data_IF_408375930458
#
_entry.id   IF_408375930458
#
_cell.length_a   1.000
_cell.length_b   1.000
_cell.length_c   1.000
_cell.angle_alpha   90.00
_cell.angle_beta   90.00
_cell.angle_gamma   90.00
#
_symmetry.space_group_name_H-M   'P 1'
#
loop_
_entity.id
_entity.type
_entity.pdbx_description
1 polymer ?
#
# COMPACT_ATOMS: atom_id res chain seq x y z
N UNK A 1 14.31 -10.46 -0.93
CA UNK A 1 14.38 -9.60 -2.14
C UNK A 1 14.82 -8.79 -2.98
N UNK A 2 14.42 -8.83 -3.90
CA UNK A 2 15.13 -8.41 -5.00
C UNK A 2 15.40 -7.06 -4.90
N UNK A 3 14.55 -6.21 -4.59
CA UNK A 3 14.41 -4.60 -4.42
C UNK A 3 14.71 -4.37 -3.10
N UNK A 4 14.83 -2.44 -2.65
CA UNK A 4 15.12 -1.95 -1.59
C UNK A 4 13.93 -1.28 -0.91
N UNK A 5 13.66 -1.00 0.22
CA UNK A 5 12.61 -1.17 1.11
C UNK A 5 12.43 0.54 -0.05
N UNK A 6 13.32 1.49 0.17
CA UNK A 6 13.13 2.60 -0.22
C UNK A 6 12.52 3.09 -2.21
N UNK A 7 13.49 1.53 -2.68
CA UNK A 7 12.26 2.09 -4.03
C UNK A 7 10.74 1.33 -4.23
N UNK A 8 10.42 -0.15 -3.32
CA UNK A 8 9.52 -0.27 -2.71
C UNK A 8 8.17 0.76 -2.40
N UNK A 9 8.51 1.25 -1.41
CA UNK A 9 8.14 2.72 -1.29
C UNK A 9 7.11 4.12 -2.15
N UNK A 10 8.82 3.83 -2.43
CA UNK A 10 8.20 5.03 -3.30
C UNK A 10 7.47 4.48 -4.86
N UNK A 11 7.44 3.39 -5.32
CA UNK A 11 6.53 2.74 -6.37
C UNK A 11 5.03 2.61 -6.15
N UNK A 12 5.43 2.50 -4.43
CA UNK A 12 3.84 2.30 -3.53
C UNK A 12 3.08 3.68 -3.82
N UNK A 13 4.20 4.76 -3.49
CA UNK A 13 3.38 6.07 -3.47
C UNK A 13 2.78 6.70 -4.65
N UNK A 14 3.88 6.03 -5.77
CA UNK A 14 3.39 6.79 -7.27
C UNK A 14 2.37 5.44 -7.65
N UNK A 15 1.76 4.77 -7.32
CA UNK A 15 1.02 4.12 -7.81
C UNK A 15 -0.53 4.72 -6.88
N UNK A 16 -0.07 4.99 -6.02
CA UNK A 16 -1.58 6.27 -5.31
C UNK A 16 -1.54 7.29 -6.01
N UNK A 17 -0.48 7.97 -6.33
CA UNK A 17 -0.99 9.44 -6.65
C UNK A 17 -1.37 9.13 -8.39
N UNK A 18 -0.77 8.29 -8.63
CA UNK A 18 -1.31 7.75 -10.26
C UNK A 18 -2.86 7.41 -10.25
N UNK A 19 -3.63 6.87 -9.21
CA UNK A 19 -4.73 6.00 -8.90
C UNK A 19 -5.44 7.93 -8.48
N UNK A 20 -4.99 7.78 -7.47
CA UNK A 20 -5.44 9.60 -7.24
C UNK A 20 -5.97 9.91 -8.27
N UNK A 21 -4.94 11.07 -9.47
CA UNK A 21 -5.16 11.44 -10.28
C UNK A 21 -5.89 11.17 -11.71
N UNK A 22 -6.30 9.61 -11.65
CA UNK A 22 -6.58 8.83 -12.68
C UNK A 22 -8.41 8.76 -12.09
N UNK A 23 -8.74 8.72 -11.07
CA UNK A 23 -10.10 8.92 -10.29
C UNK A 23 -10.36 10.73 -10.42
N UNK A 24 -9.72 11.40 -10.62
CA UNK A 24 -10.20 12.77 -10.67
C UNK A 24 -10.23 13.31 -11.90
N UNK A 25 -9.37 12.38 -13.26
CA UNK A 25 -9.81 12.89 -14.68
C UNK A 25 -10.35 12.14 -14.90
N UNK A 26 -10.70 10.66 -14.67
CA UNK A 26 -11.60 10.09 -15.38
C UNK A 26 -11.92 8.92 -14.49
N UNK A 27 -12.53 8.78 -13.57
CA UNK A 27 -13.11 7.53 -12.78
C UNK A 27 -13.58 6.13 -13.57
N UNK A 28 -13.95 6.17 -14.56
CA UNK A 28 -14.15 5.13 -15.50
C UNK A 28 -13.12 4.41 -15.94
N UNK A 29 -12.12 5.00 -15.73
CA UNK A 29 -11.03 3.85 -16.37
C UNK A 29 -10.11 2.92 -14.91
N UNK A 30 -10.46 3.73 -13.75
CA UNK A 30 -10.35 2.87 -12.94
C UNK A 30 -11.40 1.88 -12.42
N UNK A 31 -12.81 2.46 -12.55
CA UNK A 31 -13.95 1.35 -12.08
C UNK A 31 -13.86 -0.10 -12.83
N UNK A 32 -14.15 -0.09 -14.28
CA UNK A 32 -14.25 -0.66 -15.58
C UNK A 32 -13.06 -1.37 -15.91
N UNK A 33 -11.76 -1.68 -14.98
CA UNK A 33 -10.28 -2.23 -14.94
C UNK A 33 -10.34 -3.09 -14.99
N UNK A 34 -10.22 -4.22 -15.86
CA UNK A 34 -10.09 -5.53 -16.07
C UNK A 34 -9.70 -6.26 -14.68
N UNK A 35 -9.29 -5.51 -13.88
CA UNK A 35 -8.38 -5.94 -12.76
C UNK A 35 -9.95 -5.76 -11.78
N UNK A 36 -10.80 -4.71 -11.40
CA UNK A 36 -11.68 -4.34 -10.74
C UNK A 36 -12.48 -5.41 -11.20
N UNK A 37 -12.93 -5.56 -12.36
CA UNK A 37 -14.11 -6.96 -12.86
C UNK A 37 -13.46 -8.03 -12.70
N UNK A 38 -12.73 -8.43 -12.72
CA UNK A 38 -12.06 -9.94 -12.55
C UNK A 38 -12.06 -10.55 -11.00
N UNK A 39 -11.15 -9.46 -9.97
CA UNK A 39 -11.53 -9.36 -8.42
C UNK A 39 -13.27 -9.55 -8.19
N UNK A 40 -13.77 -8.21 -8.66
CA UNK A 40 -15.57 -8.52 -7.98
C UNK A 40 -15.86 -9.37 -8.65
N UNK A 41 -15.60 -9.78 -9.54
CA UNK A 41 -16.59 -11.06 -10.40
C UNK A 41 -16.35 -12.43 -9.23
N UNK A 42 -14.97 -12.48 -8.81
CA UNK A 42 -14.63 -13.86 -8.23
C UNK A 42 -14.95 -13.66 -6.91
N UNK A 43 -15.21 -12.64 -6.26
CA UNK A 43 -16.13 -12.17 -5.06
C UNK A 43 -17.50 -12.43 -4.73
N UNK A 44 -17.97 -12.15 -5.98
CA UNK A 44 -19.26 -12.14 -6.26
C UNK A 44 -20.39 -10.64 -6.18
N UNK A 45 -19.75 -9.91 -6.23
CA UNK A 45 -19.89 -8.61 -5.96
C UNK A 45 -20.28 -7.47 -6.88
N UNK A 46 -20.77 -6.81 -6.77
CA UNK A 46 -21.94 -5.67 -7.71
C UNK A 46 -20.76 -5.03 -8.25
N UNK A 47 -20.68 -4.70 -9.41
CA UNK A 47 -19.78 -3.60 -9.99
C UNK A 47 -20.27 -2.73 -10.23
N UNK A 48 -19.59 -1.85 -9.51
CA UNK A 48 -19.44 -0.20 -9.77
C UNK A 48 -19.36 0.61 -10.80
N UNK A 49 -20.56 1.44 -11.16
CA UNK A 49 -21.07 2.30 -12.75
C UNK A 49 -20.47 3.61 -12.19
N UNK A 50 -19.86 4.54 -12.81
CA UNK A 50 -20.11 5.72 -13.39
C UNK A 50 -21.21 6.20 -13.26
N UNK A 51 -21.44 7.30 -12.29
CA UNK A 51 -22.56 7.65 -12.32
C UNK A 51 -22.89 9.26 -11.94
N UNK A 52 -24.15 10.18 -12.58
CA UNK A 52 -23.54 11.93 -12.01
C UNK A 52 -23.63 12.01 -10.51
N UNK A 53 -24.28 10.92 -9.96
CA UNK A 53 -24.61 10.64 -8.33
C UNK A 53 -23.20 10.31 -7.57
N UNK A 54 -22.55 9.62 -8.17
CA UNK A 54 -21.02 8.58 -7.59
C UNK A 54 -19.84 9.57 -7.66
N UNK A 55 -19.86 10.42 -8.93
CA UNK A 55 -18.52 11.17 -9.42
C UNK A 55 -17.92 12.03 -8.36
N UNK A 56 -18.95 12.83 -7.33
CA UNK A 56 -18.23 13.37 -6.45
C UNK A 56 -17.39 12.88 -5.68
N UNK A 57 -18.11 12.19 -5.06
CA UNK A 57 -17.41 10.68 -4.10
C UNK A 57 -16.23 10.20 -4.17
N UNK A 58 -15.90 9.70 -5.64
CA UNK A 58 -14.99 9.21 -6.45
C UNK A 58 -14.12 10.45 -6.39
N UNK A 59 -14.41 11.05 -6.96
CA UNK A 59 -12.86 12.50 -7.03
C UNK A 59 -12.64 12.76 -5.96
N UNK A 60 -13.58 12.78 -4.57
CA UNK A 60 -13.44 13.06 -3.30
C UNK A 60 -12.22 11.80 -2.94
N UNK A 61 -12.56 10.71 -3.14
CA UNK A 61 -11.98 9.48 -3.09
C UNK A 61 -10.41 9.60 -3.62
N UNK A 62 -9.99 10.05 -4.80
CA UNK A 62 -9.10 10.73 -5.64
C UNK A 62 -8.24 11.95 -4.81
N UNK A 63 -8.89 12.45 -4.17
CA UNK A 63 -7.82 13.29 -3.28
C UNK A 63 -7.78 12.96 -1.95
N UNK A 64 -8.72 11.87 -1.64
CA UNK A 64 -8.07 10.88 -0.09
C UNK A 64 -6.41 10.16 -0.70
N UNK A 65 -6.29 9.50 -1.98
CA UNK A 65 -5.20 9.11 -2.53
C UNK A 65 -4.28 9.71 -2.39
N UNK A 66 -4.80 10.82 -3.28
CA UNK A 66 -3.41 12.21 -3.41
C UNK A 66 -3.18 12.63 -1.88
N UNK A 67 -3.32 12.57 -1.22
CA UNK A 67 -3.47 13.45 0.33
C UNK A 67 -1.94 12.30 0.62
N UNK A 68 -2.83 10.73 0.75
CA UNK A 68 -1.98 9.93 1.30
C UNK A 68 -0.19 9.27 0.74
N UNK A 69 -0.57 9.75 -0.70
CA UNK A 69 0.68 9.66 -1.49
C UNK A 69 1.48 10.79 -0.54
N UNK A 70 1.35 11.79 -0.60
CA UNK A 70 1.94 12.84 0.15
C UNK A 70 2.67 12.62 1.11
N UNK A 71 1.57 12.07 2.12
CA UNK A 71 2.27 11.79 3.79
C UNK A 71 3.36 10.60 3.49
N UNK A 72 3.26 9.44 2.57
CA UNK A 72 4.12 8.46 2.24
C UNK A 72 5.72 9.04 1.52
N UNK A 73 5.49 10.02 0.42
CA UNK A 73 6.37 10.38 -0.16
C UNK A 73 7.26 11.43 1.07
N UNK A 74 6.51 12.36 1.95
CA UNK A 74 7.19 12.96 3.04
C UNK A 74 7.78 12.25 3.92
N UNK A 75 7.28 11.03 4.53
CA UNK A 75 7.87 10.95 4.88
C UNK A 75 9.28 9.63 4.47
N UNK A 76 8.95 9.52 3.58
CA UNK A 76 10.52 8.42 2.63
C UNK A 76 11.40 9.78 2.51
N UNK A 77 10.83 11.22 2.05
CA UNK A 77 12.06 12.13 1.92
C UNK A 77 13.01 12.32 3.62
N UNK A 78 11.63 12.65 4.53
CA UNK A 78 12.61 12.50 5.88
C UNK A 78 13.13 11.18 6.46
N UNK A 79 13.50 9.99 5.74
CA UNK A 79 14.24 8.84 5.88
C UNK A 79 13.71 8.26 7.06
N UNK A 80 11.73 8.80 7.71
CA UNK A 80 11.77 8.33 9.42
C UNK A 80 11.05 6.49 8.91
N UNK A 81 11.86 5.84 9.02
CA UNK A 81 11.95 4.35 9.34
C UNK A 81 11.20 4.28 10.15
N UNK A 82 10.92 4.97 11.22
CA UNK A 82 9.69 4.25 12.44
C UNK A 82 8.24 4.81 12.11
N UNK A 83 7.99 5.57 11.40
CA UNK A 83 7.00 5.81 10.84
C UNK A 83 6.15 4.63 9.70
N UNK A 84 7.40 4.00 8.89
CA UNK A 84 6.92 2.82 7.82
C UNK A 84 6.33 1.76 8.94
N UNK A 85 7.29 1.38 9.81
CA UNK A 85 7.01 0.82 10.59
C UNK A 85 6.09 0.56 11.69
N UNK A 86 5.51 1.49 12.15
CA UNK A 86 4.72 1.46 12.72
C UNK A 86 3.18 1.69 11.48
N UNK A 87 3.13 1.97 10.83
CA UNK A 87 2.02 2.46 9.96
C UNK A 87 1.40 1.23 8.97
N UNK A 88 2.63 0.45 8.22
CA UNK A 88 2.67 -0.37 7.66
C UNK A 88 1.55 -1.94 7.90
N UNK A 89 2.47 -2.00 9.63
CA UNK A 89 1.34 -3.96 9.91
C UNK A 89 -0.17 -2.81 9.85
N UNK A 90 -0.19 -1.86 10.83
CA UNK A 90 -1.56 -1.34 10.92
C UNK A 90 -2.53 -1.24 9.94
N UNK A 91 -1.97 -0.74 8.86
CA UNK A 91 -2.68 -0.77 7.57
C UNK A 91 -2.99 -2.06 7.33
N UNK A 92 -2.09 -3.14 6.92
CA UNK A 92 -2.57 -4.30 6.56
C UNK A 92 -3.33 -4.99 7.44
N UNK A 93 -3.02 -4.78 8.92
CA UNK A 93 -4.57 -4.89 9.43
C UNK A 93 -5.98 -4.48 8.87
N UNK A 94 -5.94 -3.63 9.05
CA UNK A 94 -7.55 -2.64 8.77
C UNK A 94 -7.64 -2.79 7.75
N UNK A 95 -6.77 -3.44 6.16
CA UNK A 95 -7.12 -3.42 4.97
C UNK A 95 -7.61 -5.12 4.75
N UNK A 96 -7.37 -5.93 5.83
CA UNK A 96 -7.38 -7.14 5.98
C UNK A 96 -8.65 -7.43 6.78
N UNK A 97 -9.12 -7.08 7.70
CA UNK A 97 -10.59 -6.40 8.33
C UNK A 97 -11.67 -5.77 7.61
N UNK A 98 -10.93 -5.30 6.88
CA UNK A 98 -12.16 -4.43 5.83
C UNK A 98 -12.21 -5.18 4.38
N UNK A 99 -11.35 -5.72 4.11
CA UNK A 99 -11.87 -7.15 2.82
C UNK A 99 -12.76 -8.31 3.51
N UNK A 100 -12.05 -8.34 4.80
CA UNK A 100 -12.98 -9.71 5.15
C UNK A 100 -14.78 -8.61 5.67
N UNK A 101 -14.55 -8.28 5.71
CA UNK A 101 -15.83 -7.08 6.12
C UNK A 101 -17.32 -7.44 4.83
N UNK A 102 -16.05 -6.79 3.67
CA UNK A 102 -17.22 -6.60 2.26
C UNK A 102 -17.22 -8.16 2.25
N UNK A 103 -16.55 -9.09 2.43
CA UNK A 103 -17.05 -10.80 2.04
C UNK A 103 -17.79 -11.08 2.73
N UNK A 104 -18.19 -10.54 4.04
CA UNK A 104 -18.92 -10.82 5.03
C UNK A 104 -20.40 -10.24 4.49
N UNK A 105 -20.38 -9.30 4.38
CA UNK A 105 -21.50 -8.44 3.95
C UNK A 105 -21.90 -7.78 2.64
N UNK A 106 -21.75 -8.39 1.53
CA UNK A 106 -22.14 -8.04 -0.18
C UNK A 106 -23.05 -6.90 -0.30
N UNK A 107 -23.72 -6.79 0.62
CA UNK A 107 -25.02 -5.50 -0.08
C UNK A 107 -24.63 -4.10 1.08
N UNK A 108 -23.63 -4.03 1.48
CA UNK A 108 -23.66 -3.22 2.05
C UNK A 108 -23.10 -1.75 1.15
N UNK A 109 -23.32 -0.36 1.30
CA UNK A 109 -22.71 0.68 0.29
C UNK A 109 -21.48 0.36 -0.10
N UNK A 110 -20.76 0.35 1.12
CA UNK A 110 -19.06 0.05 1.06
C UNK A 110 -18.66 -1.22 0.38
N UNK A 111 -19.43 -2.07 0.09
CA UNK A 111 -19.63 -3.58 -0.38
C UNK A 111 -20.00 -3.43 -2.13
N UNK A 112 -18.59 -3.07 -2.91
CA UNK A 112 -18.59 -3.07 -4.32
C UNK A 112 -17.10 -3.46 -4.77
N UNK A 113 -16.84 -4.13 -6.26
CA UNK A 113 -15.68 -4.57 -6.98
C UNK A 113 -14.77 -3.45 -6.42
N UNK A 114 -14.80 -2.16 -6.71
CA UNK A 114 -13.78 -1.29 -6.64
C UNK A 114 -13.00 -1.01 -5.24
N UNK A 115 -14.19 -1.27 -4.36
CA UNK A 115 -13.65 -0.78 -2.75
C UNK A 115 -12.99 -2.00 -2.48
N UNK A 116 -13.33 -3.34 -2.59
CA UNK A 116 -12.84 -4.31 -2.64
C UNK A 116 -11.52 -4.64 -3.28
N UNK A 117 -11.41 -4.07 -4.93
CA UNK A 117 -9.93 -4.61 -5.26
C UNK A 117 -8.72 -3.64 -4.87
N UNK A 118 -9.48 -2.44 -4.50
CA UNK A 118 -8.51 -1.41 -4.06
C UNK A 118 -8.27 -2.13 -2.58
N UNK A 119 -8.90 -2.22 -1.43
CA UNK A 119 -8.24 -2.66 -0.20
C UNK A 119 -7.32 -4.33 -0.25
N UNK A 120 -8.28 -5.20 -1.21
CA UNK A 120 -6.97 -6.18 -1.68
C UNK A 120 -5.89 -5.50 -1.42
N UNK A 121 -5.51 -5.42 -2.99
CA UNK A 121 -4.49 -4.82 -3.47
C UNK A 121 -3.51 -4.09 -2.73
N UNK A 122 -4.23 -3.08 -1.73
CA UNK A 122 -3.29 -2.42 -0.84
C UNK A 122 -2.85 -3.43 0.18
N UNK A 123 -3.59 -4.13 0.67
CA UNK A 123 -3.39 -5.33 1.33
C UNK A 123 -2.37 -6.22 1.07
N UNK A 124 -1.84 -6.27 -0.17
CA UNK A 124 -0.89 -6.68 -1.29
C UNK A 124 0.41 -6.22 -0.41
N UNK A 125 0.13 -4.71 -1.48
CA UNK A 125 1.51 -3.55 -1.12
C UNK A 125 1.68 -3.62 0.62
N UNK A 126 1.41 -3.50 1.40
CA UNK A 126 1.43 -3.78 2.88
C UNK A 126 2.06 -4.88 3.29
N UNK A 127 1.91 -5.80 2.34
CA UNK A 127 3.02 -6.95 3.03
C UNK A 127 4.24 -6.97 2.22
N UNK A 128 4.09 -6.68 0.77
CA UNK A 128 5.30 -6.32 0.15
C UNK A 128 6.16 -5.15 1.07
N UNK A 129 5.57 -4.19 1.40
CA UNK A 129 6.46 -3.07 2.30
C UNK A 129 6.66 -3.00 3.77
N UNK A 130 5.85 -4.51 4.23
CA UNK A 130 6.43 -4.90 5.44
C UNK A 130 7.50 -5.96 5.02
N UNK A 131 7.72 -6.72 4.59
CA UNK A 131 8.71 -7.90 4.46
C UNK A 131 10.13 -7.08 3.49
N UNK A 132 10.11 -6.32 2.65
CA UNK A 132 11.26 -5.27 2.41
C UNK A 132 11.65 -4.66 3.46
N UNK A 133 10.76 -3.80 4.30
CA UNK A 133 11.31 -3.18 5.33
C UNK A 133 11.99 -3.77 6.44
N UNK A 134 11.61 -5.22 6.64
CA UNK A 134 12.21 -6.12 7.91
C UNK A 134 13.58 -6.53 7.55
N UNK A 135 13.18 -7.10 5.69
CA UNK A 135 14.59 -7.64 5.16
C UNK A 135 15.85 -6.70 5.53
N UNK A 136 15.27 -5.29 5.07
CA UNK A 136 16.21 -4.12 4.91
C UNK A 136 17.19 -4.07 6.43
N UNK A 137 16.17 -3.72 7.18
CA UNK A 137 16.46 -3.97 8.93
C UNK A 137 17.60 -5.05 8.97
N UNK A 138 17.48 -6.29 8.81
CA UNK A 138 18.17 -7.46 9.04
C UNK A 138 19.44 -7.33 8.39
N UNK A 139 19.69 -6.32 7.01
CA UNK A 139 20.57 -6.22 6.78
C UNK A 139 21.64 -5.43 7.23
N UNK A 140 21.07 -4.68 7.65
CA UNK A 140 21.39 -3.35 8.90
C UNK A 140 22.34 -3.95 10.38
N UNK A 141 21.57 -4.56 10.53
CA UNK A 141 22.05 -5.24 11.50
C UNK A 141 22.92 -6.21 11.59
N UNK A 142 23.14 -7.07 10.36
CA UNK A 142 24.01 -8.14 10.01
C UNK A 142 25.14 -7.43 9.89
N UNK A 143 25.19 -6.12 9.41
CA UNK A 143 26.20 -5.26 9.08
C UNK A 143 26.96 -4.85 10.01
N UNK A 144 26.25 -4.28 11.24
CA UNK A 144 26.96 -3.92 12.40
C UNK A 144 27.10 -4.80 13.59
N UNK A 145 26.87 -5.79 13.45
CA UNK A 145 27.51 -7.33 14.15
C UNK A 145 28.71 -7.49 13.54
N UNK A 146 29.20 -7.47 11.93
CA UNK A 146 30.24 -7.39 11.11
C UNK A 146 31.06 -6.55 11.64
N UNK A 147 31.19 -5.36 11.34
CA UNK A 147 31.63 -4.13 11.68
C UNK A 147 32.13 -4.28 12.83
N UNK A 148 31.73 -4.37 14.48
CA UNK A 148 32.03 -4.68 15.54
C UNK A 148 32.82 -6.46 15.74
N UNK A 149 32.58 -6.95 15.13
CA UNK A 149 33.95 -8.51 15.40
C UNK A 149 34.92 -7.64 14.46
N UNK A 150 34.86 -7.15 13.97
CA UNK A 150 35.90 -6.66 12.98
C UNK A 150 37.23 -5.31 13.64
N UNK A 151 36.08 -5.22 14.71
CA UNK A 151 36.79 -4.02 15.73
C UNK A 151 37.55 -4.76 16.83
N UNK A 152 36.96 -5.86 17.54
CA UNK A 152 37.59 -6.64 18.45
C UNK A 152 38.68 -7.47 18.09
N UNK A 153 38.37 -8.07 16.70
CA UNK A 153 39.81 -8.83 16.27
C UNK A 153 40.93 -7.89 15.68
N UNK A 154 40.80 -6.56 15.22
CA UNK A 154 41.88 -5.72 15.45
C UNK A 154 42.39 -5.16 16.71
N UNK A 155 41.92 -4.93 17.64
CA UNK A 155 42.26 -5.16 18.97
C UNK A 155 43.18 -6.51 19.46
N UNK A 156 42.72 -7.16 19.31
CA UNK A 156 43.68 -8.85 19.44
C UNK A 156 44.65 -9.04 18.86
N UNK A 157 45.00 -8.33 17.90
CA UNK A 157 45.87 -8.60 16.49
C UNK A 157 47.37 -6.86 17.00
N UNK A 158 46.64 -6.46 17.94
CA UNK A 158 47.62 -5.31 17.93
C UNK A 158 48.47 -5.70 19.70
#
# INVERSE_FOLDING_TARGET
MLFRFGTVALFYSFLLAYLGVAMIWKPEFVIESGLSALIGASMDLKPLVSSANNQPTLAFTGILFLVLSLMHTVAHLQHNVLYFSAIIPFRAIFDFIFTGYIYLKKDHILSNNVTFTFAFCDLMWQFWLYASLNEDKAKFAKKMQKEAEAEKNKELTE
#
